data_IF_372945596469
#
_entry.id   IF_372945596469
#
_cell.length_a   1.000
_cell.length_b   1.000
_cell.length_c   1.000
_cell.angle_alpha   90.00
_cell.angle_beta   90.00
_cell.angle_gamma   90.00
#
_symmetry.space_group_name_H-M   'P 1'
#
loop_
_entity.id
_entity.type
_entity.pdbx_description
1 polymer ?
#
# COMPACT_ATOMS: atom_id res chain seq x y z
N UNK A 1 -16.99 0.60 -32.80
CA UNK A 1 -17.77 1.62 -31.78
C UNK A 1 -16.63 0.68 -30.29
N UNK A 2 -15.35 1.71 -29.76
CA UNK A 2 -15.16 1.10 -28.47
C UNK A 2 -15.54 1.61 -27.45
N UNK A 3 -15.90 0.65 -26.48
CA UNK A 3 -17.05 0.72 -25.46
C UNK A 3 -16.25 1.21 -24.77
N UNK A 4 -16.58 3.05 -24.57
CA UNK A 4 -15.83 4.02 -23.52
C UNK A 4 -16.28 2.99 -21.95
N UNK A 5 -15.00 2.87 -21.43
CA UNK A 5 -15.05 2.85 -20.01
C UNK A 5 -16.14 3.14 -18.89
N UNK A 6 -16.47 2.68 -17.87
CA UNK A 6 -17.03 3.74 -17.22
C UNK A 6 -16.11 4.57 -16.14
N UNK A 7 -16.33 5.85 -15.12
CA UNK A 7 -15.59 6.03 -14.14
C UNK A 7 -15.55 5.02 -12.95
N UNK A 8 -16.18 4.24 -13.22
CA UNK A 8 -16.48 3.03 -11.84
C UNK A 8 -15.51 2.16 -12.66
N UNK A 9 -15.28 1.78 -13.34
CA UNK A 9 -14.24 0.39 -14.23
C UNK A 9 -13.03 1.16 -14.26
N UNK A 10 -12.69 2.52 -14.63
CA UNK A 10 -11.35 2.93 -14.50
C UNK A 10 -10.66 3.14 -13.27
N UNK A 11 -11.94 3.69 -11.90
CA UNK A 11 -11.08 2.93 -10.39
C UNK A 11 -11.22 1.96 -10.17
N UNK A 12 -11.90 0.74 -10.51
CA UNK A 12 -11.67 -0.91 -10.11
C UNK A 12 -10.26 -1.12 -10.53
N UNK A 13 -9.92 -0.67 -12.14
CA UNK A 13 -9.01 -1.06 -13.02
C UNK A 13 -7.82 0.02 -12.26
N UNK A 14 -7.88 0.88 -11.55
CA UNK A 14 -6.34 1.65 -11.43
C UNK A 14 -6.46 0.91 -9.69
N UNK A 15 -7.31 0.54 -8.90
CA UNK A 15 -7.33 0.40 -7.50
C UNK A 15 -6.69 -1.28 -7.67
N UNK A 16 -7.02 -1.94 -8.41
CA UNK A 16 -6.46 -3.34 -8.88
C UNK A 16 -5.32 -3.29 -8.92
N UNK A 17 -4.45 -2.46 -10.17
CA UNK A 17 -3.31 -2.51 -10.92
C UNK A 17 -2.43 -1.72 -9.48
N UNK A 18 -2.98 -0.50 -8.60
CA UNK A 18 -2.46 -0.25 -7.54
C UNK A 18 -1.72 -1.59 -6.58
N UNK A 19 -2.88 -2.26 -6.32
CA UNK A 19 -2.73 -2.97 -5.15
C UNK A 19 -1.74 -3.95 -5.62
N UNK A 20 -1.41 -4.83 -6.78
CA UNK A 20 -0.54 -5.50 -7.37
C UNK A 20 0.92 -5.04 -7.47
N UNK A 21 1.08 -3.62 -8.16
CA UNK A 21 2.32 -2.54 -8.18
C UNK A 21 2.66 -2.74 -6.79
N UNK A 22 1.95 -2.66 -5.74
CA UNK A 22 2.42 -2.58 -4.21
C UNK A 22 3.03 -3.60 -3.77
N UNK A 23 2.57 -4.95 -4.11
CA UNK A 23 2.42 -5.98 -3.43
C UNK A 23 4.04 -6.38 -4.26
N UNK A 24 4.39 -5.90 -5.50
CA UNK A 24 5.45 -6.34 -6.38
C UNK A 24 6.57 -5.55 -5.80
N UNK A 25 6.06 -3.92 -5.21
CA UNK A 25 7.24 -3.47 -4.92
C UNK A 25 7.73 -3.72 -3.74
N UNK A 26 6.80 -4.30 -2.84
CA UNK A 26 7.52 -4.57 -1.76
C UNK A 26 8.36 -6.10 -1.27
N UNK A 27 7.28 -7.00 -2.47
CA UNK A 27 8.35 -8.12 -2.35
C UNK A 27 9.64 -8.10 -2.95
N UNK A 28 10.15 -7.65 -3.75
CA UNK A 28 11.15 -6.69 -4.35
C UNK A 28 12.32 -6.25 -3.64
N UNK A 29 11.61 -4.94 -2.07
CA UNK A 29 12.14 -4.91 -1.45
C UNK A 29 12.58 -5.26 -0.11
N UNK A 30 12.09 -6.12 -0.39
CA UNK A 30 12.11 -7.44 0.93
C UNK A 30 12.91 -8.47 0.39
N UNK A 31 13.42 -8.44 -0.92
CA UNK A 31 14.31 -9.49 -1.16
C UNK A 31 15.79 -8.42 -1.60
N UNK A 32 15.58 -7.23 -1.76
CA UNK A 32 16.90 -6.56 -2.07
C UNK A 32 17.82 -6.37 -0.34
N UNK A 33 16.66 -5.92 0.62
CA UNK A 33 17.32 -5.95 1.86
C UNK A 33 17.49 -7.41 2.60
N UNK A 34 17.50 -8.28 1.70
CA UNK A 34 17.84 -9.69 2.30
C UNK A 34 16.82 -10.41 3.08
N UNK A 35 15.97 -9.89 3.60
CA UNK A 35 14.77 -9.96 4.43
C UNK A 35 13.86 -11.23 4.45
N UNK A 36 14.20 -12.29 3.28
CA UNK A 36 13.58 -13.03 3.11
C UNK A 36 13.57 -14.53 3.05
N UNK A 37 14.96 -14.79 4.25
CA UNK A 37 15.51 -16.25 4.38
C UNK A 37 14.42 -17.05 4.42
N UNK A 38 13.16 -16.96 5.10
CA UNK A 38 12.29 -17.90 5.45
C UNK A 38 11.12 -17.73 4.71
N UNK A 39 11.12 -17.40 3.29
CA UNK A 39 10.22 -17.00 2.32
C UNK A 39 8.98 -16.63 2.94
N UNK A 40 8.53 -16.50 4.44
CA UNK A 40 7.44 -15.93 5.13
C UNK A 40 7.23 -14.61 4.77
N UNK A 41 7.70 -13.85 5.11
CA UNK A 41 7.30 -12.24 4.89
C UNK A 41 7.13 -12.24 3.54
N UNK A 42 8.37 -12.53 2.61
CA UNK A 42 8.20 -12.61 1.03
C UNK A 42 6.34 -12.55 0.84
N UNK A 43 5.76 -14.01 0.76
CA UNK A 43 4.63 -14.63 0.38
C UNK A 43 3.75 -14.05 1.60
N UNK A 44 3.70 -12.79 2.35
CA UNK A 44 3.09 -13.04 3.26
C UNK A 44 2.43 -11.87 2.97
N UNK A 45 2.23 -10.88 1.65
CA UNK A 45 1.78 -9.58 1.64
C UNK A 45 0.08 -9.80 0.65
N UNK A 46 -0.71 -9.64 1.12
CA UNK A 46 -1.72 -10.09 0.26
C UNK A 46 -2.92 -8.66 0.44
N UNK A 47 -3.29 -8.67 -0.98
CA UNK A 47 -4.10 -7.45 -1.33
C UNK A 47 -5.79 -8.00 -0.92
N UNK A 48 -6.13 -7.84 0.36
CA UNK A 48 -7.90 -7.88 0.23
C UNK A 48 -8.63 -7.25 -0.70
N UNK A 49 -10.01 -7.74 -0.84
CA UNK A 49 -10.75 -7.75 -1.64
C UNK A 49 -11.37 -6.01 -1.48
N UNK A 50 -10.78 -5.17 -2.99
CA UNK A 50 -11.61 -4.16 -2.48
C UNK A 50 -13.42 -4.33 -2.85
N UNK A 51 -14.20 -3.64 -1.55
CA UNK A 51 -15.74 -4.06 -1.96
C UNK A 51 -16.22 -2.24 -1.95
N UNK A 52 -16.76 -3.13 -3.70
CA UNK A 52 -17.22 -2.36 -3.88
C UNK A 52 -18.75 -1.90 -4.32
N UNK A 53 -19.50 -1.13 -3.07
CA UNK A 53 -20.76 -1.14 -2.53
C UNK A 53 -21.72 -0.14 -4.16
N UNK A 54 -21.19 -0.32 -5.32
CA UNK A 54 -21.96 0.46 -6.38
C UNK A 54 -22.09 2.38 -6.00
N UNK A 55 -20.86 2.36 -5.01
CA UNK A 55 -20.98 3.86 -4.86
C UNK A 55 -19.39 3.84 -4.12
N UNK A 56 -18.46 4.36 -5.08
CA UNK A 56 -17.25 4.04 -5.11
C UNK A 56 -16.54 5.10 -3.84
N UNK A 57 -17.45 5.23 -2.56
CA UNK A 57 -17.02 6.28 -1.62
C UNK A 57 -15.95 5.36 -0.35
N UNK A 58 -16.33 4.02 -0.57
CA UNK A 58 -14.94 3.45 0.48
C UNK A 58 -14.43 2.47 -0.02
N UNK A 59 -13.41 2.85 -0.46
CA UNK A 59 -12.34 1.78 -0.79
C UNK A 59 -11.75 1.31 0.54
N UNK A 60 -11.78 0.27 0.99
CA UNK A 60 -11.25 -0.28 2.14
C UNK A 60 -10.13 -0.75 1.45
N UNK A 61 -9.14 -0.16 1.86
CA UNK A 61 -7.67 -0.65 0.90
C UNK A 61 -7.34 -1.57 2.53
N UNK A 62 -7.69 -2.89 2.65
CA UNK A 62 -6.75 -3.78 3.63
C UNK A 62 -5.77 -4.52 2.75
N UNK A 63 -4.71 -4.41 3.42
CA UNK A 63 -3.70 -4.72 2.68
C UNK A 63 -3.07 -5.42 4.28
N UNK A 64 -2.64 -6.97 4.11
CA UNK A 64 -1.96 -7.38 5.33
C UNK A 64 -0.96 -8.08 5.17
N UNK A 65 -0.05 -8.14 5.87
CA UNK A 65 1.21 -8.86 5.59
C UNK A 65 1.88 -9.55 7.49
N UNK A 66 2.74 -10.00 7.67
CA UNK A 66 3.38 -11.19 8.54
C UNK A 66 3.73 -9.60 9.95
N UNK A 67 3.35 -9.89 10.97
CA UNK A 67 3.91 -8.97 12.36
C UNK A 67 5.13 -8.56 11.66
N UNK A 68 6.08 -9.59 11.87
CA UNK A 68 7.72 -9.60 11.71
C UNK A 68 8.03 -8.81 10.48
N UNK A 69 7.31 -8.15 9.57
CA UNK A 69 7.70 -7.11 8.46
C UNK A 69 7.93 -5.71 9.17
N UNK A 70 6.51 -5.47 10.12
CA UNK A 70 6.82 -3.99 11.01
C UNK A 70 8.28 -3.83 11.88
N UNK A 71 8.53 -5.25 12.31
CA UNK A 71 10.04 -5.15 13.21
C UNK A 71 11.03 -4.94 12.30
N UNK A 72 11.03 -5.58 11.31
CA UNK A 72 12.05 -5.29 10.27
C UNK A 72 12.17 -3.83 9.64
N UNK A 73 10.86 -3.13 9.23
CA UNK A 73 10.73 -1.49 9.04
C UNK A 73 11.07 -0.75 10.06
N UNK A 74 10.81 -1.28 10.93
CA UNK A 74 11.48 -0.22 12.56
C UNK A 74 12.47 -0.36 12.99
N UNK A 75 12.95 -1.97 12.89
CA UNK A 75 14.69 -1.97 13.23
C UNK A 75 14.37 -2.54 14.42
N UNK A 76 13.33 -2.75 14.76
CA UNK A 76 12.53 -3.78 16.07
C UNK A 76 12.40 -5.01 16.06
N UNK A 77 12.16 -5.44 17.69
CA UNK A 77 12.22 -7.02 17.31
C UNK A 77 10.98 -7.05 18.50
N UNK A 78 10.33 -8.56 18.69
CA UNK A 78 9.48 -8.58 20.23
C UNK A 78 10.40 -8.29 21.91
N UNK A 79 11.27 -8.38 21.43
CA UNK A 79 11.89 -7.44 23.17
C UNK A 79 11.82 -6.06 22.93
N UNK A 80 11.91 -5.37 21.52
CA UNK A 80 12.71 -3.98 21.84
C UNK A 80 10.94 -3.44 20.73
N UNK A 81 10.06 -3.22 21.66
CA UNK A 81 9.12 -2.53 20.85
C UNK A 81 9.76 -1.23 20.60
N UNK A 82 8.83 -0.09 19.92
CA UNK A 82 9.32 1.38 20.24
C UNK A 82 8.78 1.58 21.04
N UNK A 83 9.13 2.58 22.03
CA UNK A 83 8.94 3.43 23.12
C UNK A 83 9.65 2.10 23.94
N UNK A 84 9.91 1.38 24.35
CA UNK A 84 9.97 0.76 25.31
C UNK A 84 11.43 1.65 26.35
N UNK A 85 11.57 1.36 27.60
CA UNK A 85 12.26 1.81 28.70
C UNK A 85 13.92 2.28 28.67
N UNK A 86 14.12 1.18 27.64
CA UNK A 86 15.41 0.89 27.31
C UNK A 86 16.69 0.08 27.59
N UNK A 87 15.84 -0.59 28.84
CA UNK A 87 16.83 -1.72 29.42
C UNK A 87 16.39 -2.96 28.73
N UNK A 88 17.27 -3.12 27.86
CA UNK A 88 17.52 -4.18 26.73
C UNK A 88 18.61 -4.52 26.98
N UNK A 89 18.99 -5.59 28.06
CA UNK A 89 20.34 -5.94 27.96
C UNK A 89 21.49 -6.43 26.46
N UNK A 90 20.71 -6.71 25.43
CA UNK A 90 21.56 -6.66 24.35
C UNK A 90 21.70 -5.86 23.53
N UNK A 91 21.41 -4.73 23.88
CA UNK A 91 21.66 -3.01 23.04
C UNK A 91 22.62 -2.54 24.40
N UNK A 92 22.84 -3.24 25.22
CA UNK A 92 24.16 -2.52 26.89
C UNK A 92 25.45 -2.36 25.69
N UNK A 93 26.44 -2.05 25.44
CA UNK A 93 27.50 -1.89 24.84
C UNK A 93 27.81 -2.65 25.92
N UNK A 94 28.77 -2.50 27.25
CA UNK A 94 29.12 -3.55 27.83
C UNK A 94 28.88 -4.81 27.35
N UNK A 95 27.27 -5.03 28.24
CA UNK A 95 26.89 -6.14 27.83
C UNK A 95 27.23 -7.09 26.55
N UNK A 96 26.91 -6.42 25.53
CA UNK A 96 27.64 -6.72 24.32
C UNK A 96 28.85 -7.37 24.10
N UNK A 97 29.55 -6.40 24.53
CA UNK A 97 31.14 -6.91 24.70
C UNK A 97 31.10 -7.75 25.50
N UNK A 98 30.82 -8.13 26.60
CA UNK A 98 31.11 -9.54 27.61
C UNK A 98 30.61 -10.98 26.95
N UNK A 99 29.53 -10.50 26.26
CA UNK A 99 28.67 -11.83 26.01
C UNK A 99 28.95 -11.99 24.40
N UNK A 100 29.81 -10.87 23.69
CA UNK A 100 30.34 -11.50 22.52
C UNK A 100 29.39 -11.12 21.39
N UNK A 101 28.21 -10.32 21.57
CA UNK A 101 27.03 -10.30 20.73
C UNK A 101 27.08 -9.49 19.62
N UNK A 102 28.39 -8.66 19.28
CA UNK A 102 29.09 -8.11 18.11
C UNK A 102 29.84 -9.25 17.00
N UNK A 103 29.82 -9.79 17.37
CA UNK A 103 30.42 -11.37 16.80
C UNK A 103 29.54 -11.97 15.82
N UNK A 104 29.70 -12.46 14.37
CA UNK A 104 28.81 -13.04 13.55
C UNK A 104 28.74 -14.12 14.37
N UNK A 105 27.40 -14.90 13.99
CA UNK A 105 26.96 -15.73 15.13
C UNK A 105 25.64 -16.84 13.68
N UNK A 106 26.39 -18.15 13.50
CA UNK A 106 25.08 -18.95 13.00
C UNK A 106 23.72 -18.63 13.23
N UNK A 107 23.07 -18.17 12.29
CA UNK A 107 21.50 -18.06 12.67
C UNK A 107 20.72 -18.93 11.89
N UNK A 108 19.83 -19.44 12.57
CA UNK A 108 19.05 -20.91 12.48
C UNK A 108 19.59 -22.38 12.66
N UNK A 109 18.99 -23.25 11.77
CA UNK A 109 19.46 -24.27 12.12
C UNK A 109 20.62 -25.16 11.80
N UNK A 110 21.10 -26.25 12.00
CA UNK A 110 22.68 -26.36 11.97
C UNK A 110 23.02 -27.20 10.16
N UNK A 111 21.97 -27.38 9.54
CA UNK A 111 21.58 -28.14 8.69
C UNK A 111 21.50 -26.80 7.20
N UNK A 112 21.20 -25.70 7.83
CA UNK A 112 20.97 -24.40 6.86
C UNK A 112 21.07 -22.95 8.01
N UNK A 113 20.74 -21.88 7.23
CA UNK A 113 20.88 -20.81 7.63
C UNK A 113 22.28 -20.18 7.28
N UNK A 114 22.40 -18.81 7.69
CA UNK A 114 23.74 -17.80 7.57
C UNK A 114 24.09 -16.92 8.88
N UNK A 115 25.09 -16.43 8.23
CA UNK A 115 25.51 -15.89 10.05
C UNK A 115 24.77 -14.36 10.11
N UNK A 116 24.59 -14.18 11.54
CA UNK A 116 24.30 -12.71 12.23
C UNK A 116 25.27 -12.01 11.68
N UNK A 117 25.28 -10.69 11.23
CA UNK A 117 26.17 -9.26 11.58
C UNK A 117 26.77 -9.22 12.50
N UNK A 118 26.17 -9.76 13.52
CA UNK A 118 26.75 -9.14 15.02
C UNK A 118 25.97 -8.07 15.32
N UNK A 119 26.43 -7.45 14.68
CA UNK A 119 25.92 -5.56 14.90
C UNK A 119 24.25 -5.68 15.12
N UNK A 120 23.93 -4.57 15.93
CA UNK A 120 22.32 -3.99 16.36
C UNK A 120 21.72 -4.17 15.20
N UNK A 121 20.44 -4.32 15.62
CA UNK A 121 19.34 -4.39 14.47
C UNK A 121 19.05 -2.35 13.94
N UNK A 122 19.09 -2.30 12.37
CA UNK A 122 19.06 -0.91 12.23
C UNK A 122 17.39 -1.24 11.11
N UNK A 123 16.62 -0.39 11.30
CA UNK A 123 15.76 -0.22 10.26
C UNK A 123 16.07 -0.22 9.03
N UNK A 124 14.97 -1.64 8.55
CA UNK A 124 14.75 -2.17 7.12
C UNK A 124 13.54 -1.17 6.36
N UNK A 125 13.83 -0.24 5.94
CA UNK A 125 12.83 0.32 5.16
C UNK A 125 12.23 -0.55 4.38
N UNK A 126 11.38 -0.98 4.39
CA UNK A 126 10.86 -1.85 2.62
C UNK A 126 8.89 -1.48 2.60
N UNK A 127 8.73 -1.28 3.37
CA UNK A 127 7.06 -1.01 3.18
C UNK A 127 6.56 0.76 3.61
N UNK A 128 7.14 0.80 4.67
CA UNK A 128 6.64 2.28 5.31
C UNK A 128 6.83 3.07 3.97
N UNK A 129 7.56 3.85 3.65
CA UNK A 129 8.15 4.66 2.84
C UNK A 129 6.90 4.83 1.20
N UNK A 130 7.46 3.42 0.91
CA UNK A 130 6.33 3.38 -0.66
C UNK A 130 5.02 3.41 -0.36
N UNK A 131 4.78 2.55 1.00
CA UNK A 131 3.78 2.88 1.55
C UNK A 131 3.09 4.59 0.76
N UNK A 132 3.56 4.95 2.04
CA UNK A 132 3.00 6.53 2.68
C UNK A 132 3.05 7.04 0.79
N UNK A 133 3.84 6.87 0.07
CA UNK A 133 3.65 7.83 -1.61
C UNK A 133 2.87 6.87 -2.51
N UNK A 134 2.72 5.66 -2.34
CA UNK A 134 1.82 5.05 -2.97
C UNK A 134 0.13 6.12 -2.60
N UNK A 135 -0.13 5.50 -1.29
CA UNK A 135 -1.37 6.31 -0.36
C UNK A 135 -1.93 7.60 -1.50
N UNK A 136 -0.63 8.29 -1.79
CA UNK A 136 -0.61 9.73 -1.52
C UNK A 136 -1.27 9.81 -3.31
N UNK A 137 -1.04 9.04 -4.21
CA UNK A 137 -1.04 8.97 -5.30
C UNK A 137 -2.03 8.20 -5.49
N UNK A 138 -2.46 7.44 -4.96
CA UNK A 138 -4.27 7.04 -4.65
C UNK A 138 -4.83 7.76 -4.61
N UNK A 139 -4.62 8.52 -3.54
CA UNK A 139 -5.67 9.56 -3.03
C UNK A 139 -6.06 10.97 -4.21
N UNK A 140 -4.89 11.34 -4.93
CA UNK A 140 -4.98 12.58 -5.87
C UNK A 140 -5.63 12.10 -7.02
N UNK A 141 -5.10 10.33 -7.44
CA UNK A 141 -6.19 9.62 -8.40
C UNK A 141 -7.56 9.86 -7.94
N UNK A 142 -7.97 9.62 -6.87
CA UNK A 142 -9.28 9.47 -6.55
C UNK A 142 -10.21 10.51 -6.83
N UNK A 143 -9.17 11.53 -5.67
CA UNK A 143 -9.68 13.29 -5.94
C UNK A 143 -10.13 13.47 -7.05
N UNK A 144 -9.11 13.76 -8.07
CA UNK A 144 -9.34 13.52 -9.68
C UNK A 144 -10.77 13.20 -10.88
N UNK A 145 -10.74 11.96 -10.33
CA UNK A 145 -11.73 10.81 -10.41
C UNK A 145 -12.94 11.40 -10.71
N UNK A 146 -13.40 11.00 -8.97
CA UNK A 146 -14.50 11.84 -8.47
C UNK A 146 -14.98 13.15 -8.48
N UNK A 147 -13.73 13.96 -8.81
CA UNK A 147 -14.31 15.49 -9.41
C UNK A 147 -14.98 15.60 -10.52
N UNK A 148 -14.32 15.01 -11.84
CA UNK A 148 -14.69 14.90 -12.62
C UNK A 148 -15.68 14.05 -13.38
N UNK A 149 -16.47 13.11 -12.64
CA UNK A 149 -17.64 12.64 -12.43
C UNK A 149 -18.61 13.82 -11.83
N UNK A 150 -18.31 14.42 -10.85
CA UNK A 150 -18.87 15.17 -10.35
C UNK A 150 -19.14 16.79 -11.28
N UNK A 151 -18.17 16.75 -11.86
CA UNK A 151 -17.83 18.19 -13.27
C UNK A 151 -19.22 17.75 -14.01
N UNK A 152 -18.88 16.29 -14.66
CA UNK A 152 -20.03 16.06 -15.40
C UNK A 152 -21.50 15.56 -15.41
N UNK A 153 -21.84 15.39 -14.10
CA UNK A 153 -23.26 15.37 -13.86
C UNK A 153 -23.35 17.11 -13.62
N UNK A 154 -22.91 18.37 -13.12
CA UNK A 154 -23.32 19.31 -13.39
C UNK A 154 -23.65 19.62 -14.82
N UNK A 155 -22.60 19.54 -15.55
CA UNK A 155 -22.72 19.96 -16.74
C UNK A 155 -24.21 19.34 -17.40
N UNK A 156 -23.93 17.76 -17.64
CA UNK A 156 -25.42 17.11 -18.27
C UNK A 156 -26.13 17.73 -17.52
N UNK A 157 -26.61 18.54 -16.56
CA UNK A 157 -27.93 18.57 -15.55
C UNK A 157 -28.19 20.06 -16.04
N UNK A 158 -27.10 20.63 -16.18
CA UNK A 158 -26.72 22.27 -16.96
C UNK A 158 -26.95 22.67 -17.79
N UNK A 159 -26.93 21.59 -18.59
CA UNK A 159 -26.68 21.74 -20.20
C UNK A 159 -28.03 22.74 -20.82
N UNK A 160 -27.57 23.44 -21.95
CA UNK A 160 -28.45 24.55 -22.33
C UNK A 160 -29.79 24.09 -23.44
N UNK A 161 -28.50 22.93 -24.19
CA UNK A 161 -29.53 22.36 -25.34
C UNK A 161 -30.24 21.23 -24.76
N UNK A 162 -30.36 20.83 -23.64
CA UNK A 162 -30.87 19.82 -23.37
C UNK A 162 -32.36 20.56 -22.76
N UNK A 163 -32.05 21.31 -22.19
CA UNK A 163 -33.54 22.89 -21.31
C UNK A 163 -33.83 22.81 -23.11
N UNK A 164 -33.06 23.44 -23.52
CA UNK A 164 -34.29 23.79 -25.23
C UNK A 164 -34.91 22.92 -25.87
N UNK A 165 -34.02 21.86 -25.99
CA UNK A 165 -35.04 20.43 -26.57
C UNK A 165 -35.97 20.17 -25.14
N UNK A 166 -35.97 19.90 -24.19
CA UNK A 166 -37.00 19.53 -23.26
C UNK A 166 -38.62 20.69 -23.26
N UNK A 167 -38.31 22.44 -23.60
CA UNK A 167 -39.75 22.66 -24.02
C UNK A 167 -40.26 22.39 -25.09
N UNK A 168 -41.77 22.80 -25.16
CA UNK A 168 -42.73 22.47 -26.14
C UNK A 168 -42.36 23.68 -26.82
N UNK A 169 -41.92 24.42 -27.02
CA UNK A 169 -41.42 25.69 -28.23
C UNK A 169 -40.52 24.72 -29.20
N UNK A 170 -39.80 24.49 -28.88
CA UNK A 170 -38.48 23.77 -29.94
C UNK A 170 -39.05 22.59 -30.29
N UNK A 171 -39.67 22.05 -29.70
CA UNK A 171 -40.23 20.53 -29.94
C UNK A 171 -41.58 20.75 -30.99
N UNK A 172 -42.47 21.70 -31.15
CA UNK A 172 -42.56 21.86 -32.06
C UNK A 172 -42.49 22.79 -33.67
N UNK A 173 -41.26 22.88 -33.53
CA UNK A 173 -40.54 23.70 -34.28
C UNK A 173 -39.54 22.84 -35.26
N UNK A 174 -39.11 21.28 -34.50
CA UNK A 174 -38.72 20.69 -35.66
C UNK A 174 -37.33 21.01 -35.03
N UNK A 175 -36.57 21.21 -33.85
CA UNK A 175 -35.13 21.17 -33.82
C UNK A 175 -34.32 20.15 -32.99
N UNK A 176 -35.41 19.34 -32.79
CA UNK A 176 -34.79 18.10 -32.00
C UNK A 176 -34.62 17.12 -32.69
#
# INVERSE_FOLDING_TARGET
MGIRMTAEEERRKFVNGWNSTMIDIWQERIRQLGVYHTGSLWRSPLALKVRADGRFYDITLSQTFLEYGLWQDLGTGREIPHGNTGDVKCLDADYRREHKLDEPRKRGPKWGGGETSGHPREPRRWFSTKYYSSVLNLRDFMAESLADEFKGMFCSSLDSDKFRADTAYYRRKGYT
#
